data_IF_152203797896
#
_entry.id   IF_152203797896
#
_cell.length_a   1.000
_cell.length_b   1.000
_cell.length_c   1.000
_cell.angle_alpha   90.00
_cell.angle_beta   90.00
_cell.angle_gamma   90.00
#
_symmetry.space_group_name_H-M   'P 1'
#
loop_
_entity.id
_entity.type
_entity.pdbx_description
1 polymer ?
#
# COMPACT_ATOMS: atom_id res chain seq x y z
N UNK A 1 11.57 -15.99 -13.24
CA UNK A 1 10.29 -14.98 -13.14
C UNK A 1 10.35 -13.11 -13.28
N UNK A 2 9.75 -12.48 -13.89
CA UNK A 2 9.22 -10.85 -14.05
C UNK A 2 8.61 -10.64 -13.06
N UNK A 3 9.17 -9.87 -11.71
CA UNK A 3 7.91 -9.74 -10.63
C UNK A 3 8.22 -8.42 -10.69
N UNK A 4 6.53 -7.47 -10.37
CA UNK A 4 7.11 -6.40 -9.71
C UNK A 4 6.88 -5.90 -8.45
N UNK A 5 7.51 -5.25 -7.83
CA UNK A 5 7.15 -4.97 -6.68
C UNK A 5 6.55 -3.27 -6.26
N UNK A 6 4.81 -3.46 -6.01
CA UNK A 6 4.34 -1.75 -5.83
C UNK A 6 4.99 -1.31 -4.12
N UNK A 7 5.46 -0.75 -4.06
CA UNK A 7 5.82 0.45 -2.80
C UNK A 7 5.35 1.69 -3.18
N UNK A 8 5.40 2.51 -1.83
CA UNK A 8 5.06 3.76 -2.30
C UNK A 8 3.70 3.88 -1.78
N UNK A 9 3.16 4.89 -3.20
CA UNK A 9 1.63 4.91 -2.87
C UNK A 9 1.56 6.42 -2.42
N UNK A 10 0.33 6.98 -2.07
CA UNK A 10 -0.63 7.94 -1.39
C UNK A 10 -1.02 7.63 -0.12
N UNK A 11 -0.04 6.95 1.09
CA UNK A 11 -0.17 6.93 2.38
C UNK A 11 0.59 7.55 2.91
N UNK A 12 -0.15 7.89 4.87
CA UNK A 12 0.99 8.11 5.83
C UNK A 12 2.45 7.25 5.88
N UNK A 13 2.14 6.41 5.63
CA UNK A 13 3.23 5.08 5.62
C UNK A 13 3.67 4.33 4.30
N UNK A 14 3.90 5.65 3.49
CA UNK A 14 4.57 5.22 2.02
C UNK A 14 6.09 5.05 2.28
N UNK A 15 6.69 6.28 3.07
CA UNK A 15 8.12 5.73 3.44
C UNK A 15 8.45 4.34 3.99
N UNK A 16 7.85 3.76 4.57
CA UNK A 16 7.93 2.32 5.67
C UNK A 16 7.87 1.16 4.30
N UNK A 17 6.67 1.84 3.64
CA UNK A 17 6.61 0.78 2.40
C UNK A 17 7.37 0.43 1.27
N UNK A 18 8.11 2.15 0.92
CA UNK A 18 9.16 1.94 0.03
C UNK A 18 10.57 1.21 1.06
N UNK A 19 10.76 1.45 2.12
CA UNK A 19 11.34 0.87 2.62
C UNK A 19 11.56 -0.84 2.59
N UNK A 20 10.11 -1.47 2.99
CA UNK A 20 9.97 -2.96 2.62
C UNK A 20 10.06 -3.10 1.70
N UNK A 21 9.40 -2.51 0.63
CA UNK A 21 9.74 -2.86 -1.36
C UNK A 21 10.99 -2.97 -1.42
N UNK A 22 12.01 -2.27 -1.22
CA UNK A 22 13.31 -1.82 -1.35
C UNK A 22 13.61 -3.18 -1.16
N UNK A 23 13.70 -3.65 0.18
CA UNK A 23 14.52 -4.94 0.74
C UNK A 23 13.52 -6.23 0.11
N UNK A 24 12.52 -6.00 0.28
CA UNK A 24 12.34 -7.45 -0.65
C UNK A 24 12.59 -7.53 -2.12
N UNK A 25 12.58 -6.41 -3.02
CA UNK A 25 13.20 -6.08 -4.63
C UNK A 25 14.66 -6.95 -4.68
N UNK A 26 15.24 -6.31 -3.54
CA UNK A 26 17.02 -6.96 -3.47
C UNK A 26 16.88 -8.38 -3.10
N UNK A 27 16.05 -8.62 -2.12
CA UNK A 27 16.31 -10.05 -1.89
C UNK A 27 15.62 -11.07 -2.70
N UNK A 28 14.45 -10.67 -3.67
CA UNK A 28 14.33 -11.56 -4.73
C UNK A 28 15.12 -11.66 -5.96
N UNK A 29 15.88 -9.91 -5.81
CA UNK A 29 16.77 -10.18 -7.30
C UNK A 29 18.42 -11.24 -6.76
N UNK A 30 18.52 -11.12 -5.37
CA UNK A 30 19.76 -12.19 -4.79
C UNK A 30 19.31 -14.00 -4.96
N UNK A 31 17.96 -13.40 -5.60
CA UNK A 31 17.45 -15.04 -5.65
C UNK A 31 17.41 -15.57 -7.29
N UNK A 32 17.94 -14.62 -7.86
CA UNK A 32 17.78 -14.55 -9.54
C UNK A 32 16.94 -14.74 -10.31
N UNK A 33 15.82 -13.73 -9.64
CA UNK A 33 14.19 -13.43 -10.47
C UNK A 33 14.67 -11.75 -11.14
N UNK A 34 13.90 -11.61 -11.71
CA UNK A 34 13.96 -10.07 -12.73
C UNK A 34 12.94 -9.57 -11.90
N UNK A 35 13.45 -7.90 -11.43
CA UNK A 35 12.76 -7.42 -10.36
C UNK A 35 12.52 -6.21 -10.54
N UNK A 36 11.95 -5.46 -10.38
CA UNK A 36 10.84 -4.13 -10.94
C UNK A 36 10.83 -3.35 -9.50
N UNK A 37 11.26 -2.71 -9.04
CA UNK A 37 10.40 -1.52 -7.73
C UNK A 37 10.16 -0.10 -8.39
N UNK A 38 8.55 -0.48 -8.24
CA UNK A 38 8.14 0.47 -8.57
C UNK A 38 7.17 1.26 -7.45
N UNK A 39 7.14 2.48 -7.65
CA UNK A 39 6.33 3.14 -6.90
C UNK A 39 4.55 3.55 -7.24
N UNK A 40 3.88 3.11 -6.54
CA UNK A 40 2.58 2.82 -7.04
C UNK A 40 1.52 4.11 -7.38
N UNK A 41 2.42 5.48 -6.97
CA UNK A 41 1.42 6.62 -6.73
C UNK A 41 2.17 7.51 -8.41
N UNK A 42 3.59 7.15 -8.21
CA UNK A 42 4.21 7.84 -9.25
C UNK A 42 4.31 6.79 -10.43
N UNK A 43 4.36 6.42 -10.71
CA UNK A 43 4.98 5.18 -11.74
C UNK A 43 6.00 5.80 -12.47
N UNK A 44 5.77 5.34 -13.49
CA UNK A 44 6.87 5.28 -14.32
C UNK A 44 6.96 6.88 -15.22
N UNK A 45 6.71 7.70 -14.07
CA UNK A 45 6.68 9.12 -15.36
C UNK A 45 7.45 9.92 -15.86
N UNK A 46 8.57 9.05 -14.85
CA UNK A 46 10.28 9.67 -14.62
C UNK A 46 11.17 8.31 -16.10
N UNK A 47 10.37 7.65 -16.46
CA UNK A 47 11.11 6.65 -16.90
C UNK A 47 11.22 6.80 -18.01
N UNK A 48 12.46 6.88 -18.96
CA UNK A 48 12.24 7.07 -20.59
C UNK A 48 13.51 5.49 -21.27
N UNK A 49 13.60 4.62 -20.16
CA UNK A 49 14.51 3.39 -20.82
C UNK A 49 13.18 2.43 -21.55
N UNK A 50 13.48 1.25 -21.61
CA UNK A 50 12.63 0.31 -22.05
C UNK A 50 12.02 -0.31 -20.76
N UNK A 51 11.36 -1.50 -20.87
CA UNK A 51 10.62 -2.21 -20.06
C UNK A 51 11.83 -2.94 -19.53
N UNK A 52 12.65 -3.55 -19.94
CA UNK A 52 13.44 -5.23 -19.53
C UNK A 52 14.42 -3.67 -18.55
N UNK A 53 15.26 -3.11 -18.90
CA UNK A 53 15.64 -1.87 -18.05
C UNK A 53 15.46 -1.45 -16.74
N UNK A 54 13.86 -1.16 -16.52
CA UNK A 54 13.66 -1.66 -15.19
C UNK A 54 13.90 -2.48 -14.52
N UNK A 55 13.96 -3.69 -14.81
CA UNK A 55 14.34 -5.19 -13.65
C UNK A 55 15.85 -4.85 -13.32
N UNK A 56 16.57 -4.32 -13.99
CA UNK A 56 18.09 -3.87 -13.29
C UNK A 56 18.28 -2.67 -12.68
N UNK A 57 17.07 -1.89 -12.99
CA UNK A 57 17.70 -0.74 -12.43
C UNK A 57 17.86 -0.42 -10.75
N UNK A 58 18.99 0.29 -10.51
CA UNK A 58 19.03 0.39 -8.94
C UNK A 58 18.33 0.93 -7.89
N UNK A 59 18.02 0.42 -7.12
CA UNK A 59 17.01 0.76 -5.49
C UNK A 59 17.29 2.00 -5.56
N UNK A 60 16.80 3.42 -5.17
CA UNK A 60 17.04 4.34 -4.98
C UNK A 60 17.73 4.63 -3.48
N UNK A 61 18.66 4.79 -3.20
CA UNK A 61 19.04 4.94 -1.58
C UNK A 61 18.06 5.84 -0.55
N UNK A 62 16.78 6.84 -1.40
CA UNK A 62 16.06 7.52 -0.16
C UNK A 62 14.95 6.65 0.15
N UNK A 63 14.95 5.20 -0.88
CA UNK A 63 13.94 4.25 -0.42
C UNK A 63 14.43 3.75 0.48
N UNK A 64 15.76 3.23 0.86
CA UNK A 64 15.98 2.14 1.62
C UNK A 64 15.92 3.04 3.47
N UNK A 65 15.31 3.99 3.20
CA UNK A 65 15.24 4.90 4.87
C UNK A 65 14.09 5.55 5.17
N UNK A 66 13.51 5.14 6.06
CA UNK A 66 12.66 5.78 6.88
C UNK A 66 13.01 6.80 7.82
N UNK A 67 12.19 7.97 7.15
CA UNK A 67 11.79 9.33 8.30
C UNK A 67 11.27 8.79 9.48
N UNK A 68 11.41 9.98 10.65
CA UNK A 68 10.91 9.61 11.80
C UNK A 68 9.64 10.15 11.70
N UNK A 69 9.05 11.32 10.63
CA UNK A 69 7.90 11.56 10.53
C UNK A 69 7.14 11.28 9.33
N UNK A 70 5.67 11.51 9.34
CA UNK A 70 4.93 10.88 8.30
C UNK A 70 5.23 11.78 6.59
N UNK A 71 5.18 11.54 5.47
CA UNK A 71 5.21 12.35 4.87
C UNK A 71 4.20 13.49 5.08
N UNK A 72 4.26 14.36 4.10
CA UNK A 72 2.97 15.53 3.86
C UNK A 72 2.37 14.85 2.36
N UNK A 73 1.33 14.45 2.77
CA UNK A 73 0.83 13.89 1.46
C UNK A 73 0.47 14.76 0.43
N UNK A 74 0.04 16.23 0.66
CA UNK A 74 -0.32 17.22 -0.28
C UNK A 74 0.72 17.82 -0.71
N UNK A 75 2.83 18.02 -0.22
CA UNK A 75 3.47 17.60 -0.99
C UNK A 75 3.82 16.54 -2.17
N UNK A 76 3.33 15.58 -1.34
CA UNK A 76 3.64 14.20 -2.20
C UNK A 76 3.00 14.30 -3.52
N UNK A 77 1.77 14.62 -3.11
CA UNK A 77 0.92 14.88 -4.38
C UNK A 77 1.16 15.95 -5.45
N UNK A 78 1.46 16.82 -4.98
CA UNK A 78 2.03 18.24 -5.82
C UNK A 78 3.22 17.83 -6.43
N UNK A 79 4.21 17.34 -5.98
CA UNK A 79 5.50 16.92 -6.92
C UNK A 79 5.23 16.03 -7.94
N UNK A 80 4.27 15.15 -8.25
CA UNK A 80 3.82 14.34 -9.35
C UNK A 80 3.48 15.01 -10.45
N UNK A 81 3.86 14.80 -11.56
CA UNK A 81 3.85 15.75 -12.84
C UNK A 81 2.33 16.08 -13.42
N UNK A 82 1.81 14.42 -13.52
CA UNK A 82 0.91 14.07 -13.94
C UNK A 82 -0.02 14.54 -12.75
N UNK A 83 -0.90 15.88 -12.62
CA UNK A 83 -1.65 16.14 -11.96
C UNK A 83 -3.35 15.35 -11.37
N UNK A 84 -3.17 14.54 -12.48
CA UNK A 84 -4.84 13.97 -12.75
C UNK A 84 -5.53 13.12 -11.10
N UNK A 85 -6.74 12.81 -10.86
CA UNK A 85 -6.97 12.29 -10.23
C UNK A 85 -6.78 10.93 -9.43
N UNK A 86 -5.81 10.14 -10.26
CA UNK A 86 -5.85 8.88 -10.32
C UNK A 86 -4.78 8.37 -8.97
N UNK A 87 -4.53 7.30 -7.94
CA UNK A 87 -3.61 7.40 -7.55
C UNK A 87 -2.93 5.87 -7.55
N UNK A 88 -3.17 5.68 -8.87
CA UNK A 88 -2.04 4.25 -9.56
C UNK A 88 -1.37 5.76 -10.82
N UNK A 89 -0.12 5.60 -10.50
CA UNK A 89 0.82 6.10 -11.54
C UNK A 89 0.78 5.99 -12.89
N UNK A 90 1.32 6.63 -13.52
CA UNK A 90 1.04 5.74 -15.03
C UNK A 90 2.24 5.04 -15.32
N UNK A 91 1.61 3.69 -16.34
CA UNK A 91 2.76 2.62 -16.50
C UNK A 91 2.60 1.69 -15.84
N UNK A 92 2.11 1.94 -14.63
CA UNK A 92 1.85 0.78 -13.49
C UNK A 92 1.22 -0.83 -14.18
N UNK A 93 0.13 -0.15 -14.28
CA UNK A 93 -1.15 -1.27 -14.73
C UNK A 93 -0.38 -2.18 -15.61
N UNK A 94 0.06 -1.41 -16.74
CA UNK A 94 0.48 -1.93 -18.20
C UNK A 94 1.86 -2.54 -17.74
N UNK A 95 2.71 -2.49 -16.61
CA UNK A 95 4.01 -3.15 -16.55
C UNK A 95 4.21 -4.49 -15.79
N UNK A 96 2.57 -4.07 -14.46
CA UNK A 96 1.84 -5.25 -13.66
C UNK A 96 1.64 -6.31 -14.78
N UNK A 97 0.45 -6.23 -16.05
CA UNK A 97 0.07 -7.07 -16.86
C UNK A 97 1.11 -7.78 -17.53
N UNK A 98 2.47 -7.22 -17.49
CA UNK A 98 3.86 -7.94 -18.65
C UNK A 98 4.04 -8.70 -17.41
N UNK A 99 4.13 -8.54 -16.03
CA UNK A 99 4.80 -9.72 -14.60
C UNK A 99 4.28 -11.11 -14.62
N UNK A 100 5.34 -11.77 -14.56
CA UNK A 100 4.66 -13.51 -14.10
C UNK A 100 3.59 -12.59 -12.37
N UNK A 101 4.43 -12.21 -11.65
CA UNK A 101 3.36 -12.31 -9.98
C UNK A 101 3.71 -10.49 -9.60
N UNK A 102 2.59 -10.04 -8.89
CA UNK A 102 3.04 -8.21 -8.31
C UNK A 102 3.22 -8.87 -6.84
N UNK A 103 4.28 -8.58 -6.45
CA UNK A 103 4.61 -8.08 -4.93
C UNK A 103 3.95 -6.99 -4.35
N UNK A 104 3.03 -6.64 -3.42
CA UNK A 104 2.59 -6.18 -2.96
C UNK A 104 3.01 -5.10 -1.43
N UNK A 105 3.95 -4.65 -1.82
CA UNK A 105 4.65 -4.00 -0.36
C UNK A 105 3.78 -2.51 0.45
N UNK A 106 3.04 -2.48 -0.47
CA UNK A 106 2.36 -1.15 0.05
C UNK A 106 1.52 -1.52 1.47
N UNK A 107 1.27 -0.40 1.78
CA UNK A 107 0.90 0.28 3.33
C UNK A 107 -0.64 0.87 3.49
N UNK A 108 -1.91 1.11 3.99
CA UNK A 108 -2.51 1.71 4.24
C UNK A 108 -3.26 1.91 3.62
N UNK A 109 -4.14 3.16 2.73
CA UNK A 109 -5.47 3.10 1.61
C UNK A 109 -4.28 2.85 0.34
N UNK A 110 -5.37 1.83 -0.46
CA UNK A 110 -5.27 1.95 -1.73
C UNK A 110 -4.33 0.78 -1.88
N UNK A 111 -3.59 0.33 -0.64
CA UNK A 111 -2.87 -1.15 -0.80
C UNK A 111 -2.97 -2.30 0.16
N UNK A 112 -4.07 -1.56 1.12
CA UNK A 112 -4.56 -2.75 2.27
C UNK A 112 -6.24 -3.11 2.42
N UNK A 113 -6.57 -2.01 1.60
CA UNK A 113 -8.11 -2.08 1.31
C UNK A 113 -9.00 -2.72 0.04
N UNK A 114 -8.16 -3.15 -0.56
CA UNK A 114 -8.88 -4.10 -1.93
C UNK A 114 -8.87 -3.19 -2.88
N UNK A 115 -8.09 -1.89 -3.21
CA UNK A 115 -8.27 -1.40 -4.13
C UNK A 115 -7.22 -1.69 -5.35
N UNK A 116 -6.31 -1.97 -5.20
CA UNK A 116 -4.86 -2.45 -5.84
C UNK A 116 -5.47 -3.68 -6.00
N UNK A 117 -5.59 -4.72 -5.43
CA UNK A 117 -6.23 -5.95 -5.60
C UNK A 117 -7.36 -6.10 -6.71
N UNK A 118 -8.27 -5.58 -5.98
CA UNK A 118 -9.42 -5.28 -7.50
C UNK A 118 -8.99 -5.13 -9.03
N UNK A 119 -7.84 -3.94 -9.17
CA UNK A 119 -7.30 -3.15 -10.16
C UNK A 119 -6.37 -4.78 -11.02
N UNK A 120 -5.71 -5.15 -10.21
CA UNK A 120 -5.21 -6.50 -10.39
C UNK A 120 -5.69 -7.59 -10.90
N UNK A 121 -6.75 -8.01 -9.71
CA UNK A 121 -7.77 -9.05 -10.23
C UNK A 121 -8.36 -9.15 -11.43
N UNK A 122 -9.21 -7.95 -12.21
CA UNK A 122 -9.64 -7.38 -13.55
C UNK A 122 -8.31 -7.59 -14.15
N UNK A 123 -7.14 -7.32 -14.13
CA UNK A 123 -6.02 -7.69 -15.36
C UNK A 123 -5.71 -8.83 -15.51
N UNK A 124 -6.28 -9.86 -14.52
CA UNK A 124 -5.70 -11.43 -14.51
C UNK A 124 -4.65 -11.46 -14.14
N UNK A 125 -3.97 -10.72 -13.15
CA UNK A 125 -2.35 -10.71 -12.59
C UNK A 125 -2.37 -11.22 -11.39
N UNK A 126 -1.45 -12.53 -11.24
CA UNK A 126 -1.14 -12.62 -9.67
C UNK A 126 -0.82 -11.66 -8.78
N UNK A 127 -0.98 -11.77 -7.99
CA UNK A 127 -0.18 -10.46 -6.51
C UNK A 127 0.02 -11.53 -5.56
N UNK A 128 0.64 -10.88 -4.32
CA UNK A 128 0.78 -11.61 -3.12
C UNK A 128 -0.15 -10.83 -2.23
N UNK A 129 -0.59 -11.64 -1.26
CA UNK A 129 -1.30 -11.45 -0.06
C UNK A 129 -2.69 -11.63 -0.20
N UNK A 130 -3.87 -11.02 0.58
CA UNK A 130 -5.33 -11.48 0.37
C UNK A 130 -6.39 -10.55 -0.95
N UNK A 131 -7.33 -11.38 -1.02
CA UNK A 131 -7.84 -10.80 -2.42
C UNK A 131 -8.51 -9.40 -1.93
N UNK A 132 -9.22 -8.89 -2.64
CA UNK A 132 -9.97 -7.73 -2.86
C UNK A 132 -11.03 -7.59 -1.55
N UNK A 133 -11.93 -8.69 -1.63
CA UNK A 133 -12.83 -8.64 -0.74
C UNK A 133 -12.32 -8.53 0.67
N UNK A 134 -11.55 -9.79 0.84
CA UNK A 134 -10.76 -10.17 2.52
C UNK A 134 -10.10 -8.68 2.73
N UNK A 135 -9.19 -8.27 1.82
CA UNK A 135 -8.55 -6.47 2.49
C UNK A 135 -9.18 -5.59 2.92
N UNK A 136 -10.37 -5.33 2.01
CA UNK A 136 -11.50 -4.58 2.22
C UNK A 136 -12.04 -5.06 3.71
N UNK A 137 -12.67 -5.79 3.56
CA UNK A 137 -13.24 -5.89 4.83
C UNK A 137 -11.97 -6.23 6.45
N UNK A 138 -10.98 -6.23 5.89
CA UNK A 138 -10.01 -6.44 6.98
C UNK A 138 -9.58 -4.75 7.27
N UNK A 139 -9.77 -3.79 6.32
CA UNK A 139 -9.43 -2.49 6.46
C UNK A 139 -10.47 -1.90 7.68
N UNK A 140 -11.85 -2.29 7.55
CA UNK A 140 -12.97 -2.12 8.58
C UNK A 140 -12.77 -2.48 9.91
N UNK A 141 -12.23 -1.92 10.51
CA UNK A 141 -12.16 -2.59 12.31
C UNK A 141 -13.15 -3.34 12.74
N UNK A 142 -14.69 -2.33 12.63
CA UNK A 142 -15.79 -2.68 13.03
C UNK A 142 -16.62 -3.67 11.85
N UNK A 143 -16.61 -4.04 10.87
CA UNK A 143 -16.81 -4.50 10.15
C UNK A 143 -15.87 -6.04 10.42
N UNK A 144 -14.87 -5.82 10.09
CA UNK A 144 -14.15 -7.17 11.01
C UNK A 144 -13.97 -8.16 12.37
N UNK A 145 -14.41 -6.65 13.08
CA UNK A 145 -14.87 -7.57 14.50
C UNK A 145 -16.34 -8.34 14.32
N UNK A 146 -17.48 -7.73 13.89
CA UNK A 146 -18.82 -7.69 13.76
C UNK A 146 -18.56 -9.63 12.96
N UNK A 147 -17.89 -9.85 12.21
CA UNK A 147 -18.09 -11.38 11.54
C UNK A 147 -17.30 -12.12 12.03
N UNK A 148 -16.18 -11.45 13.16
CA UNK A 148 -15.42 -13.00 13.57
C UNK A 148 -15.65 -13.13 15.16
N UNK A 149 -16.53 -12.15 15.75
CA UNK A 149 -17.17 -12.14 16.87
C UNK A 149 -17.49 -13.73 17.93
N UNK A 150 -18.26 -14.38 16.88
CA UNK A 150 -18.54 -15.39 17.04
C UNK A 150 -17.47 -16.70 17.26
N UNK A 151 -16.64 -15.84 16.58
CA UNK A 151 -15.69 -17.45 16.19
C UNK A 151 -14.01 -17.33 16.91
N UNK A 152 -13.58 -16.03 17.12
CA UNK A 152 -12.57 -15.43 17.28
C UNK A 152 -12.24 -14.63 18.67
N UNK A 153 -11.50 -14.48 19.92
CA UNK A 153 -11.56 -13.93 20.61
C UNK A 153 -10.98 -12.62 19.89
N UNK A 154 -11.69 -11.87 20.40
CA UNK A 154 -11.09 -10.15 20.54
C UNK A 154 -11.85 -9.31 21.12
N UNK A 155 -11.03 -8.28 21.47
CA UNK A 155 -11.18 -7.18 22.52
C UNK A 155 -12.37 -6.79 22.11
N UNK A 156 -13.00 -6.17 22.82
CA UNK A 156 -14.42 -5.34 23.56
C UNK A 156 -14.75 -4.39 22.55
N UNK A 157 -15.00 -3.49 21.95
CA UNK A 157 -14.92 -2.29 21.08
C UNK A 157 -16.76 -1.43 21.07
N UNK A 158 -16.39 -0.54 20.51
CA UNK A 158 -17.65 0.76 20.38
C UNK A 158 -17.21 1.27 19.19
N UNK A 159 -17.97 1.26 18.17
CA UNK A 159 -17.69 2.39 16.91
C UNK A 159 -18.84 3.77 17.75
N UNK A 160 -17.87 4.59 17.26
CA UNK A 160 -18.25 6.18 17.85
C UNK A 160 -18.07 7.17 17.02
N UNK A 161 -19.16 8.03 16.90
CA UNK A 161 -18.47 9.50 15.97
C UNK A 161 -18.12 10.66 17.00
N UNK A 162 -16.87 10.81 17.09
CA UNK A 162 -16.53 11.55 17.73
C UNK A 162 -16.64 13.28 17.24
N UNK A 163 -17.32 14.44 17.90
CA UNK A 163 -17.33 15.56 18.03
C UNK A 163 -16.73 16.31 19.42
N UNK A 164 -16.61 17.79 19.11
CA UNK A 164 -16.60 18.63 19.74
C UNK A 164 -16.84 18.59 20.94
N UNK A 165 -18.84 18.45 20.95
CA UNK A 165 -19.77 18.17 21.47
C UNK A 165 -19.46 17.03 22.26
N UNK A 166 -19.23 16.09 22.28
CA UNK A 166 -19.61 14.96 22.92
C UNK A 166 -17.86 14.54 23.09
N UNK A 167 -17.10 14.47 22.93
CA UNK A 167 -15.55 13.63 23.34
C UNK A 167 -15.61 14.18 25.00
N UNK A 168 -15.98 14.92 25.51
CA UNK A 168 -15.93 15.25 27.02
C UNK A 168 -16.64 13.82 27.44
N UNK A 169 -17.61 13.62 27.26
CA UNK A 169 -18.46 12.43 27.66
C UNK A 169 -18.13 11.15 27.40
N UNK A 170 -17.87 11.09 26.19
CA UNK A 170 -17.01 9.53 25.80
C UNK A 170 -15.81 9.28 26.50
N UNK A 171 -14.75 10.10 26.80
CA UNK A 171 -13.95 9.92 27.72
C UNK A 171 -14.04 9.38 29.32
N UNK A 172 -15.25 9.85 29.79
CA UNK A 172 -15.49 9.87 31.12
C UNK A 172 -16.22 8.38 30.93
N UNK A 173 -17.15 8.10 30.07
CA UNK A 173 -17.71 6.66 29.81
C UNK A 173 -16.77 5.62 29.54
N UNK A 174 -15.46 6.05 29.24
CA UNK A 174 -14.29 4.85 28.64
C UNK A 174 -13.78 4.08 29.42
N UNK A 175 -13.05 2.84 29.59
CA UNK A 175 -12.76 2.27 30.68
C UNK A 175 -10.91 2.53 29.74
N UNK A 176 -10.11 3.66 30.09
CA UNK A 176 -8.93 3.31 29.56
C UNK A 176 -7.94 2.12 30.63
N UNK A 177 -6.94 1.43 29.76
CA UNK A 177 -6.58 2.15 28.53
C UNK A 177 -7.41 1.87 27.09
N UNK A 178 -7.62 2.21 26.10
CA UNK A 178 -8.02 2.16 24.72
C UNK A 178 -6.82 2.29 23.88
N UNK A 179 -7.08 1.64 22.60
CA UNK A 179 -6.49 1.58 21.31
C UNK A 179 -7.34 2.14 20.28
#
# INVERSE_FOLDING_TARGET
>A
MKIVVLAGGLSPERNVSLSSGSKVCQALRDRGHQVALVDLFFGLEDWSGSEEELYSTPIPEKFKRVARQAPDLNQVRASRKDQGPSAIGRGVLELCAHADVVYLALHGTCGEDGRIQAALDLLGVPYTGSGCLGSAIAMDKDLTKRLVADRVTTPSWRTVTVTKENIGALVEETCLPVV
#
